data_IF_565172088491
#
_entry.id   IF_565172088491
#
_cell.length_a   1.000
_cell.length_b   1.000
_cell.length_c   1.000
_cell.angle_alpha   90.00
_cell.angle_beta   90.00
_cell.angle_gamma   90.00
#
_symmetry.space_group_name_H-M   'P 1'
#
loop_
_entity.id
_entity.type
_entity.pdbx_description
1 polymer ?
#
# COMPACT_ATOMS: atom_id res chain seq x y z
N UNK A 1 4.75 -28.20 11.92
CA UNK A 1 3.96 -27.35 12.89
C UNK A 1 5.25 -26.79 13.94
N UNK A 2 6.08 -25.93 13.99
CA UNK A 2 6.30 -25.20 14.63
C UNK A 2 5.98 -24.19 14.98
N UNK A 3 6.20 -23.55 16.25
CA UNK A 3 5.76 -22.14 16.67
C UNK A 3 6.84 -21.49 17.30
N UNK A 4 6.96 -19.92 17.06
CA UNK A 4 7.48 -19.33 18.10
C UNK A 4 6.03 -18.68 19.22
N UNK A 5 7.35 -18.65 19.92
CA UNK A 5 6.64 -17.91 21.16
C UNK A 5 6.96 -16.63 22.30
N UNK A 6 5.89 -15.88 21.94
CA UNK A 6 6.53 -14.38 22.75
C UNK A 6 5.75 -14.38 24.10
N UNK A 7 5.81 -13.50 24.81
CA UNK A 7 5.95 -12.58 25.95
C UNK A 7 4.80 -11.49 26.20
N UNK A 8 4.93 -11.11 24.77
CA UNK A 8 4.60 -9.49 24.75
C UNK A 8 3.17 -9.17 24.00
N UNK A 9 2.45 -8.71 23.81
CA UNK A 9 1.11 -8.41 22.69
C UNK A 9 1.53 -8.10 21.53
N UNK A 10 0.93 -8.71 20.35
CA UNK A 10 0.91 -8.46 19.17
C UNK A 10 1.37 -6.39 18.86
N UNK A 11 0.07 -5.92 19.43
CA UNK A 11 0.49 -4.60 19.31
C UNK A 11 1.83 -3.85 19.70
N UNK A 12 2.66 -4.26 20.53
CA UNK A 12 3.63 -3.99 21.56
C UNK A 12 4.89 -4.30 20.43
N UNK A 13 4.97 -4.79 19.38
CA UNK A 13 6.00 -5.05 18.29
C UNK A 13 5.64 -4.52 17.24
N UNK A 14 7.08 -4.63 16.62
CA UNK A 14 7.16 -4.03 14.86
C UNK A 14 7.16 -5.01 14.44
N UNK A 15 6.69 -5.77 13.14
CA UNK A 15 6.55 -6.24 12.11
C UNK A 15 7.37 -5.88 10.78
N UNK A 16 8.66 -6.12 10.63
CA UNK A 16 9.58 -5.65 9.50
C UNK A 16 9.44 -6.79 8.37
N UNK A 17 9.77 -6.50 7.26
CA UNK A 17 9.67 -7.17 6.05
C UNK A 17 11.41 -7.23 4.97
N UNK A 18 12.30 -7.74 5.33
CA UNK A 18 13.48 -7.56 4.83
C UNK A 18 13.25 -7.92 3.25
N UNK A 19 13.73 -6.37 2.35
CA UNK A 19 13.53 -6.23 0.45
C UNK A 19 13.86 -7.53 -0.03
N UNK A 20 15.40 -8.31 0.62
CA UNK A 20 16.23 -9.17 0.27
C UNK A 20 15.37 -10.75 0.47
N UNK A 21 14.86 -11.36 1.00
CA UNK A 21 14.28 -12.24 2.18
C UNK A 21 13.12 -12.55 2.66
N UNK A 22 12.67 -13.02 0.88
CA UNK A 22 10.97 -12.59 1.18
C UNK A 22 10.18 -13.94 2.22
N UNK A 23 11.11 -15.16 2.18
CA UNK A 23 11.10 -16.31 3.51
C UNK A 23 11.16 -15.98 4.65
N UNK A 24 11.44 -14.96 4.77
CA UNK A 24 11.71 -14.09 5.91
C UNK A 24 10.90 -12.83 7.14
N UNK A 25 10.49 -12.59 8.08
CA UNK A 25 9.84 -11.87 8.57
C UNK A 25 11.00 -11.51 9.86
N UNK A 26 10.72 -10.30 10.38
CA UNK A 26 11.57 -9.80 11.41
C UNK A 26 10.11 -9.32 12.71
N UNK A 27 10.85 -9.61 13.71
CA UNK A 27 9.45 -9.40 14.80
C UNK A 27 10.46 -8.99 16.16
N UNK A 28 10.38 -7.52 15.87
CA UNK A 28 11.41 -6.48 16.45
C UNK A 28 10.47 -5.98 17.68
N UNK A 29 10.62 -5.83 19.22
CA UNK A 29 10.43 -5.50 20.41
C UNK A 29 11.24 -4.61 21.10
N UNK A 30 10.68 -4.21 22.05
CA UNK A 30 12.03 -3.25 22.95
C UNK A 30 13.04 -4.07 23.42
N UNK A 31 12.75 -5.88 23.48
CA UNK A 31 13.70 -6.59 24.28
C UNK A 31 14.64 -7.17 23.19
N UNK A 32 14.37 -7.31 22.15
CA UNK A 32 15.34 -8.07 20.72
C UNK A 32 14.34 -7.99 19.29
N UNK A 33 15.21 -8.60 18.50
CA UNK A 33 14.52 -8.74 16.86
C UNK A 33 15.20 -10.05 16.87
N UNK A 34 14.02 -10.70 16.70
CA UNK A 34 13.78 -12.34 15.89
C UNK A 34 13.87 -12.03 14.12
N UNK A 35 14.70 -13.17 13.30
CA UNK A 35 14.62 -13.35 12.88
C UNK A 35 13.73 -14.69 12.35
N UNK A 36 13.03 -14.87 11.41
CA UNK A 36 11.97 -15.86 11.55
C UNK A 36 11.50 -16.05 9.85
N UNK A 37 11.67 -17.52 9.58
CA UNK A 37 11.20 -17.83 8.34
C UNK A 37 10.02 -18.45 8.24
N UNK A 38 9.21 -18.85 6.89
CA UNK A 38 8.30 -19.94 6.83
C UNK A 38 7.95 -21.23 7.13
N UNK A 39 9.52 -21.60 7.98
CA UNK A 39 9.26 -23.12 8.71
C UNK A 39 8.46 -22.91 10.18
N UNK A 40 7.98 -21.05 10.66
CA UNK A 40 7.29 -21.42 11.32
C UNK A 40 6.02 -20.71 11.21
N UNK A 41 4.60 -21.95 11.63
CA UNK A 41 3.53 -21.79 11.28
C UNK A 41 2.41 -20.64 11.90
N UNK A 42 3.33 -21.01 13.23
CA UNK A 42 2.46 -19.81 14.13
C UNK A 42 3.22 -19.44 15.04
N UNK A 43 2.85 -17.72 15.51
CA UNK A 43 3.40 -17.07 16.08
C UNK A 43 2.70 -16.72 17.15
N UNK A 44 2.48 -17.16 18.44
CA UNK A 44 2.04 -16.81 20.08
C UNK A 44 2.68 -15.90 20.26
N UNK A 45 1.79 -14.93 20.40
CA UNK A 45 1.70 -13.73 21.61
C UNK A 45 0.75 -14.01 22.84
N UNK A 46 1.03 -12.98 23.96
CA UNK A 46 0.59 -12.93 24.75
C UNK A 46 -1.42 -12.82 24.47
N UNK A 47 -1.39 -11.89 23.80
CA UNK A 47 -2.84 -11.52 23.31
C UNK A 47 -3.71 -12.40 22.28
N UNK A 48 -2.77 -12.89 21.48
CA UNK A 48 -3.22 -13.67 20.34
C UNK A 48 -2.13 -14.35 19.79
N UNK A 49 -2.79 -15.70 18.63
CA UNK A 49 -1.75 -16.37 17.83
C UNK A 49 -2.36 -15.70 16.12
N UNK A 50 -1.27 -15.80 15.56
CA UNK A 50 -0.77 -15.10 14.32
C UNK A 50 -0.23 -16.37 13.50
N UNK A 51 -0.85 -16.66 11.82
CA UNK A 51 0.12 -17.28 11.30
C UNK A 51 0.82 -16.52 10.37
N UNK A 52 1.93 -17.53 9.87
CA UNK A 52 2.58 -16.66 8.97
C UNK A 52 2.47 -15.94 7.85
N UNK A 53 1.13 -16.43 7.79
CA UNK A 53 0.81 -15.82 6.13
C UNK A 53 0.14 -14.58 6.77
N UNK A 54 -0.18 -14.25 7.64
CA UNK A 54 -0.55 -13.16 8.25
C UNK A 54 0.22 -11.82 8.89
N UNK A 55 1.12 -12.33 8.78
CA UNK A 55 2.26 -11.37 9.54
C UNK A 55 3.13 -10.83 7.97
N UNK A 56 2.80 -11.40 6.71
CA UNK A 56 3.56 -11.44 5.52
C UNK A 56 2.64 -10.71 4.78
N UNK A 57 1.34 -10.91 5.19
CA UNK A 57 -0.04 -9.70 4.50
C UNK A 57 0.75 -8.38 4.90
N UNK A 58 1.21 -7.67 4.11
CA UNK A 58 1.56 -6.28 4.57
C UNK A 58 0.55 -5.43 5.11
N UNK A 59 0.12 -4.98 6.13
CA UNK A 59 -0.78 -3.57 5.94
C UNK A 59 -0.43 -3.16 5.04
N UNK A 60 -0.69 -3.39 3.56
CA UNK A 60 -0.55 -2.72 2.08
C UNK A 60 -0.96 -1.15 2.73
N UNK A 61 -0.46 -0.06 3.14
CA UNK A 61 -0.64 1.10 2.94
C UNK A 61 -0.83 0.89 1.05
N UNK A 62 -2.22 1.00 1.08
CA UNK A 62 -2.87 0.58 -0.11
C UNK A 62 -2.77 2.19 -0.66
N UNK A 63 -2.15 2.18 -1.75
CA UNK A 63 -1.97 3.81 -2.39
C UNK A 63 -3.81 4.54 -2.47
N UNK A 64 -4.66 3.81 -2.64
CA UNK A 64 -5.90 4.09 -2.78
C UNK A 64 -6.92 3.86 -1.35
N UNK A 65 -6.29 3.62 -0.13
CA UNK A 65 -7.09 3.28 1.22
C UNK A 65 -7.38 4.97 1.85
N UNK A 66 -9.16 4.77 1.69
CA UNK A 66 -9.26 6.12 2.15
C UNK A 66 -10.04 7.12 1.41
N UNK A 67 -9.70 6.63 -0.21
CA UNK A 67 -10.71 7.48 -0.95
C UNK A 67 -12.04 7.55 -1.02
N UNK A 68 -12.38 8.82 -1.21
CA UNK A 68 -14.18 9.29 -1.31
C UNK A 68 -13.99 9.97 -2.15
N UNK A 69 -14.99 8.93 -3.20
CA UNK A 69 -15.49 9.03 -4.45
C UNK A 69 -17.15 10.05 -4.29
N UNK A 70 -17.67 11.53 -4.72
CA UNK A 70 -18.92 11.58 -4.31
C UNK A 70 -19.37 11.37 -5.75
N UNK A 71 -19.25 11.12 -6.54
CA UNK A 71 -19.76 10.55 -8.06
C UNK A 71 -20.63 9.62 -7.79
N UNK A 72 -21.62 9.48 -8.24
CA UNK A 72 -22.75 8.08 -8.45
C UNK A 72 -21.99 7.12 -9.48
N UNK A 73 -21.92 8.00 -10.24
CA UNK A 73 -21.37 6.97 -11.16
C UNK A 73 -20.26 7.48 -11.93
N UNK A 74 -19.14 7.31 -12.39
CA UNK A 74 -18.70 7.15 -12.82
C UNK A 74 -17.71 6.70 -13.87
N UNK A 75 -17.61 7.80 -15.17
CA UNK A 75 -17.27 7.29 -16.70
C UNK A 75 -15.99 7.42 -17.05
N UNK A 76 -15.07 7.72 -16.54
CA UNK A 76 -13.58 8.21 -16.78
C UNK A 76 -12.98 8.03 -15.49
N UNK A 77 -11.99 6.77 -15.09
CA UNK A 77 -10.71 7.03 -13.87
C UNK A 77 -9.36 6.76 -14.96
N UNK A 78 -8.72 8.35 -14.83
CA UNK A 78 -7.29 8.09 -14.76
C UNK A 78 -6.39 8.02 -13.92
N UNK A 79 -5.73 7.39 -14.00
CA UNK A 79 -4.29 7.30 -12.90
C UNK A 79 -2.64 7.60 -13.73
N UNK A 80 -2.05 8.39 -13.10
CA UNK A 80 -0.75 8.70 -13.15
C UNK A 80 0.03 8.57 -12.04
N UNK A 81 1.40 7.48 -12.50
CA UNK A 81 2.74 7.50 -11.56
C UNK A 81 3.81 8.52 -12.23
N UNK A 82 3.74 9.62 -11.78
CA UNK A 82 5.29 10.43 -12.20
C UNK A 82 5.95 9.86 -11.97
N UNK A 83 7.21 9.96 -12.15
CA UNK A 83 8.71 8.62 -11.61
C UNK A 83 8.79 7.54 -12.03
N UNK A 84 7.59 6.80 -12.37
CA UNK A 84 7.86 5.55 -12.26
C UNK A 84 9.05 4.78 -13.35
N UNK A 85 9.26 3.85 -13.09
CA UNK A 85 10.63 3.09 -13.65
C UNK A 85 10.38 1.62 -14.30
N UNK A 86 10.21 1.51 -15.33
CA UNK A 86 9.41 0.16 -15.90
C UNK A 86 10.92 -1.13 -15.55
N UNK A 87 11.91 -0.89 -15.26
CA UNK A 87 13.00 -1.71 -15.06
C UNK A 87 13.10 -1.78 -13.42
N UNK A 88 12.90 -1.09 -12.65
CA UNK A 88 12.78 -1.35 -11.20
C UNK A 88 11.33 -1.36 -10.50
N UNK A 89 10.62 -0.89 -11.05
CA UNK A 89 9.35 -0.23 -10.41
C UNK A 89 7.92 -1.41 -11.34
N UNK A 90 7.11 -2.62 -9.89
CA UNK A 90 5.78 -2.46 -10.59
C UNK A 90 4.64 -2.14 -10.14
N UNK A 91 3.81 -2.37 -11.00
CA UNK A 91 2.52 -1.99 -11.00
C UNK A 91 1.57 -3.14 -11.07
N UNK A 92 0.38 -3.78 -10.55
CA UNK A 92 -0.39 -5.07 -10.54
C UNK A 92 -1.92 -4.56 -10.24
N UNK A 93 -2.95 -4.85 -11.06
CA UNK A 93 -4.16 -4.83 -10.52
C UNK A 93 -5.22 -5.69 -11.46
N UNK A 94 -6.19 -5.84 -10.41
CA UNK A 94 -7.23 -6.76 -10.96
C UNK A 94 -8.40 -6.07 -12.21
N UNK A 95 -8.53 -6.62 -13.05
CA UNK A 95 -9.12 -6.07 -13.80
C UNK A 95 -10.65 -6.74 -13.69
N UNK A 96 -10.88 -7.65 -13.00
CA UNK A 96 -12.18 -8.63 -12.98
C UNK A 96 -13.30 -7.77 -12.37
N UNK A 97 -12.28 -6.96 -11.03
CA UNK A 97 -13.23 -6.19 -10.24
C UNK A 97 -13.58 -4.67 -10.48
N UNK A 98 -13.93 -4.59 -12.11
CA UNK A 98 -14.47 -3.64 -12.99
C UNK A 98 -14.85 -3.60 -14.07
N UNK A 99 -16.16 -3.54 -14.74
CA UNK A 99 -16.46 -3.65 -15.92
C UNK A 99 -15.95 -2.34 -16.78
N UNK A 100 -15.23 -2.64 -17.86
CA UNK A 100 -14.89 -1.47 -18.69
C UNK A 100 -15.84 -1.24 -19.77
N UNK A 101 -16.38 0.04 -20.01
CA UNK A 101 -17.02 0.45 -21.13
C UNK A 101 -16.48 -0.18 -22.60
N UNK A 102 -15.15 0.51 -22.49
CA UNK A 102 -14.30 0.43 -23.59
C UNK A 102 -12.77 0.11 -23.19
N UNK A 103 -12.46 -0.42 -24.29
CA UNK A 103 -10.67 -1.29 -23.95
C UNK A 103 -9.88 0.10 -23.35
N UNK A 104 -9.23 -0.40 -22.15
CA UNK A 104 -8.67 0.45 -21.41
C UNK A 104 -7.31 0.75 -21.71
N UNK A 105 -6.78 2.12 -21.82
CA UNK A 105 -5.54 1.99 -22.41
C UNK A 105 -4.04 2.55 -21.14
N UNK A 106 -2.96 2.49 -21.52
CA UNK A 106 -1.23 2.56 -20.97
C UNK A 106 -0.26 3.11 -21.16
N UNK A 107 0.07 3.93 -21.14
CA UNK A 107 1.92 4.43 -21.65
C UNK A 107 2.65 3.87 -20.16
N UNK A 108 3.90 3.48 -20.69
CA UNK A 108 4.70 3.88 -19.56
C UNK A 108 5.36 4.83 -20.47
N UNK A 109 6.22 6.34 -19.96
CA UNK A 109 6.80 6.78 -20.65
C UNK A 109 8.19 7.24 -20.05
N UNK A 110 9.08 8.44 -20.21
CA UNK A 110 10.40 8.56 -19.77
C UNK A 110 9.75 9.29 -18.29
N UNK A 111 8.40 9.73 -18.24
CA UNK A 111 8.05 10.89 -17.50
C UNK A 111 7.62 9.91 -15.99
N UNK A 112 6.81 8.66 -16.39
CA UNK A 112 5.89 7.99 -15.63
C UNK A 112 4.96 7.08 -16.56
N UNK A 113 4.19 6.63 -15.24
CA UNK A 113 2.68 5.77 -16.07
C UNK A 113 1.60 6.29 -16.17
N UNK A 114 0.96 6.17 -16.88
CA UNK A 114 -0.37 7.09 -17.17
C UNK A 114 -1.28 5.53 -17.39
N UNK A 115 -2.53 5.60 -17.25
CA UNK A 115 -3.66 4.48 -17.45
C UNK A 115 -4.40 5.30 -17.19
N UNK A 116 -5.84 5.23 -18.16
CA UNK A 116 -6.61 5.72 -18.72
C UNK A 116 -7.97 5.06 -18.91
N UNK A 117 -9.55 4.70 -18.96
CA UNK A 117 -10.44 3.93 -18.20
C UNK A 117 -11.66 4.60 -18.79
N UNK A 118 -12.47 3.97 -20.04
CA UNK A 118 -13.88 4.53 -19.67
C UNK A 118 -14.55 3.59 -19.07
N UNK A 119 -15.87 4.16 -18.40
CA UNK A 119 -16.00 3.19 -17.27
C UNK A 119 -17.77 3.71 -17.13
N UNK A 120 -18.48 2.94 -16.69
CA UNK A 120 -20.14 3.50 -16.51
C UNK A 120 -20.11 2.53 -15.26
N UNK A 121 -19.61 3.00 -14.36
CA UNK A 121 -19.71 2.22 -12.93
C UNK A 121 -20.25 2.91 -11.66
N UNK A 122 -20.05 2.28 -10.85
CA UNK A 122 -20.26 2.52 -9.04
C UNK A 122 -19.46 3.09 -8.34
N UNK A 123 -19.31 4.35 -7.68
CA UNK A 123 -17.97 4.33 -7.25
C UNK A 123 -17.43 3.17 -6.46
N UNK A 124 -18.54 2.97 -5.72
CA UNK A 124 -17.51 1.39 -4.85
C UNK A 124 -17.06 0.02 -5.06
N UNK A 125 -17.27 0.07 -7.06
CA UNK A 125 -16.75 -1.34 -7.34
C UNK A 125 -15.45 -0.28 -7.87
N UNK A 126 -15.26 1.03 -8.73
CA UNK A 126 -14.16 1.77 -8.88
C UNK A 126 -13.10 1.73 -7.42
N UNK A 127 -13.69 2.12 -6.45
CA UNK A 127 -13.06 1.79 -4.75
C UNK A 127 -12.35 0.71 -4.99
N UNK A 128 -13.36 -0.41 -4.93
CA UNK A 128 -13.01 -1.98 -5.03
C UNK A 128 -11.52 -2.13 -5.91
N UNK A 129 -11.62 -1.86 -7.45
CA UNK A 129 -10.59 -1.52 -8.37
C UNK A 129 -9.54 -1.09 -8.06
N UNK A 130 -9.49 0.13 -7.05
CA UNK A 130 -8.27 1.00 -7.29
C UNK A 130 -7.60 0.09 -5.93
N UNK A 131 -8.24 -0.24 -4.81
CA UNK A 131 -7.71 -1.14 -3.78
C UNK A 131 -7.50 -2.36 -4.29
N UNK A 132 -7.57 -2.83 -5.31
CA UNK A 132 -6.36 -3.95 -6.12
C UNK A 132 -4.93 -3.52 -6.41
N UNK A 133 -4.70 -2.21 -6.79
CA UNK A 133 -3.80 -1.41 -7.40
C UNK A 133 -3.19 -2.20 -6.76
N UNK A 134 -1.19 -2.73 -6.70
CA UNK A 134 -0.32 -2.79 -5.69
C UNK A 134 0.69 -2.44 -6.55
N UNK A 135 1.31 -1.90 -5.83
CA UNK A 135 2.93 -1.02 -6.60
C UNK A 135 3.92 -1.19 -5.45
N UNK A 136 5.05 -1.42 -6.16
CA UNK A 136 6.20 -1.47 -5.78
C UNK A 136 7.09 -0.85 -6.62
N UNK A 137 7.76 0.47 -5.62
CA UNK A 137 8.90 1.68 -6.56
C UNK A 137 10.16 1.01 -5.95
N UNK A 138 11.28 1.81 -6.20
CA UNK A 138 12.65 1.78 -5.93
C UNK A 138 12.80 2.85 -5.09
N UNK A 139 13.34 2.61 -3.66
CA UNK A 139 13.03 3.33 -2.66
C UNK A 139 14.34 4.83 -2.75
N UNK A 140 15.10 4.87 -4.18
CA UNK A 140 15.68 5.86 -4.34
C UNK A 140 14.96 6.98 -5.38
N UNK A 141 13.57 6.68 -5.76
CA UNK A 141 13.05 7.76 -6.78
C UNK A 141 11.35 8.35 -5.83
N UNK A 142 11.36 9.56 -5.88
CA UNK A 142 10.15 10.16 -5.66
C UNK A 142 9.12 9.60 -6.78
N UNK A 143 8.07 9.12 -6.07
CA UNK A 143 6.87 8.73 -6.99
C UNK A 143 5.59 9.65 -6.25
N UNK A 144 4.83 10.61 -7.43
CA UNK A 144 3.90 11.16 -7.20
C UNK A 144 2.66 10.35 -8.01
N UNK A 145 1.65 9.71 -7.25
CA UNK A 145 0.51 9.40 -7.69
C UNK A 145 -0.69 10.86 -7.72
N UNK A 146 -1.06 10.63 -8.78
CA UNK A 146 -2.16 11.15 -9.43
C UNK A 146 -3.38 10.44 -9.80
N UNK A 147 -4.69 10.55 -9.03
CA UNK A 147 -5.63 10.03 -9.51
C UNK A 147 -6.95 10.79 -10.10
N UNK A 148 -7.75 10.71 -11.58
CA UNK A 148 -8.96 11.65 -11.63
C UNK A 148 -9.68 10.53 -12.33
N UNK A 149 -11.19 11.25 -11.49
CA UNK A 149 -12.67 10.63 -11.67
C UNK A 149 -13.34 11.67 -12.03
N UNK A 150 -14.03 11.17 -13.27
CA UNK A 150 -14.64 12.25 -14.30
C UNK A 150 -13.48 13.30 -14.54
N UNK A 151 -12.58 13.28 -14.72
CA UNK A 151 -11.52 14.44 -15.20
C UNK A 151 -11.47 15.50 -13.94
N UNK A 152 -11.73 15.45 -12.43
CA UNK A 152 -11.25 16.21 -11.99
C UNK A 152 -10.40 15.31 -11.02
N UNK A 153 -9.18 15.67 -10.48
CA UNK A 153 -8.27 15.25 -9.68
C UNK A 153 -9.00 15.04 -8.31
N UNK A 154 -9.14 13.63 -7.89
CA UNK A 154 -9.30 12.89 -6.52
C UNK A 154 -8.30 13.56 -5.17
N UNK A 155 -7.18 13.03 -5.76
CA UNK A 155 -5.69 13.13 -4.65
C UNK A 155 -4.44 13.58 -5.29
N UNK A 156 -3.60 13.84 -4.83
CA UNK A 156 -2.27 14.13 -5.34
C UNK A 156 -1.17 13.41 -3.72
N UNK A 157 -0.60 12.63 -3.99
CA UNK A 157 0.16 11.59 -3.17
C UNK A 157 -0.55 10.82 -2.15
N UNK A 158 0.05 9.11 -2.46
CA UNK A 158 -0.42 7.97 -1.23
C UNK A 158 -0.56 8.85 0.34
N UNK A 159 -1.43 8.65 0.80
CA UNK A 159 -1.32 8.88 2.28
C UNK A 159 -0.84 10.45 2.03
N UNK A 160 -2.20 11.00 2.50
CA UNK A 160 -1.98 12.44 2.92
C UNK A 160 -3.31 12.78 3.70
N UNK A 161 -3.34 11.91 4.57
CA UNK A 161 -3.53 12.85 6.60
C UNK A 161 -2.74 11.76 7.17
N UNK A 162 -1.36 12.06 7.66
CA UNK A 162 -1.14 11.75 8.81
C UNK A 162 -0.53 13.02 9.85
N UNK A 163 -1.06 13.17 10.74
CA UNK A 163 -1.08 14.56 11.70
C UNK A 163 0.60 14.52 12.02
N UNK A 164 1.32 15.25 11.32
CA UNK A 164 2.60 16.00 12.20
C UNK A 164 1.62 16.58 13.52
N UNK A 165 1.48 16.36 14.62
CA UNK A 165 1.51 17.31 15.65
C UNK A 165 2.86 17.13 15.84
N UNK A 166 3.62 18.25 15.76
CA UNK A 166 4.81 18.59 16.38
C UNK A 166 5.46 18.71 17.30
N UNK A 167 6.86 17.83 17.26
CA UNK A 167 7.94 17.89 17.96
C UNK A 167 8.96 19.37 17.51
N UNK A 168 7.88 20.54 18.41
CA UNK A 168 9.07 21.42 18.44
C UNK A 168 9.03 21.97 19.54
N UNK A 169 9.70 21.70 20.45
CA UNK A 169 10.03 22.40 21.92
C UNK A 169 11.67 22.28 22.11
N UNK A 170 12.09 22.62 21.28
CA UNK A 170 13.67 23.60 21.24
C UNK A 170 13.43 24.90 21.76
N UNK A 171 13.42 25.29 22.57
CA UNK A 171 14.27 26.73 23.32
C UNK A 171 14.85 27.19 24.17
N UNK A 172 16.00 27.02 23.10
CA UNK A 172 17.64 27.56 23.83
C UNK A 172 17.09 29.09 24.60
N UNK A 173 17.51 29.32 25.54
CA UNK A 173 17.98 30.72 26.23
C UNK A 173 16.93 31.85 25.95
N UNK A 174 16.71 32.53 27.60
CA UNK A 174 17.72 33.45 28.02
C UNK A 174 18.32 33.64 29.49
#
# INVERSE_FOLDING_TARGET
MRSAFYDFNFNECEILKPLNLREFVIIKHESGCDLVDESIEEFVFADCVKNFSELTVSESNNLFDGLNIKDEIIKSLKIIIKGYNESTDSINFDLDKINLNAPYRYAITSNGFEMSMTLNEKADRVIDFLRSIECSFDDGCKHDVLIYINDEILCSNANCDKKVQDEDSFTHAK
#
